data_IF_751945003269
#
_entry.id   IF_751945003269
#
_cell.length_a   1.000
_cell.length_b   1.000
_cell.length_c   1.000
_cell.angle_alpha   90.00
_cell.angle_beta   90.00
_cell.angle_gamma   90.00
#
_symmetry.space_group_name_H-M   'P 1'
#
loop_
_entity.id
_entity.type
_entity.pdbx_description
1 polymer ?
#
# COMPACT_ATOMS: atom_id res chain seq x y z
N UNK A 1 -19.11 -6.01 10.00
CA UNK A 1 -18.31 -4.83 10.33
C UNK A 1 -18.90 -4.54 9.13
N UNK A 2 -19.42 -2.65 8.96
CA UNK A 2 -19.63 -2.27 8.17
C UNK A 2 -19.10 -1.94 7.11
N UNK A 3 -19.54 -1.89 5.90
CA UNK A 3 -19.00 -1.91 4.58
C UNK A 3 -18.28 -0.33 4.34
N UNK A 4 -17.48 0.01 4.10
CA UNK A 4 -17.28 1.67 3.99
C UNK A 4 -18.12 2.04 2.06
N UNK A 5 -18.79 3.29 2.86
CA UNK A 5 -19.69 3.48 2.19
C UNK A 5 -18.91 4.42 1.04
N UNK A 6 -18.92 3.77 -0.27
CA UNK A 6 -18.01 4.73 -1.35
C UNK A 6 -18.65 5.49 -1.53
N UNK A 7 -17.78 6.81 -1.39
CA UNK A 7 -18.48 8.27 -1.53
C UNK A 7 -18.05 8.57 -3.08
N UNK A 8 -18.54 8.41 -4.35
CA UNK A 8 -17.61 8.43 -5.49
C UNK A 8 -18.44 7.33 -6.30
N UNK A 9 -19.92 7.92 -6.67
CA UNK A 9 -21.17 7.28 -8.23
C UNK A 9 -20.07 6.98 -9.21
N UNK A 10 -19.15 6.60 -9.44
CA UNK A 10 -18.97 6.59 -10.81
C UNK A 10 -19.26 6.36 -12.10
N UNK A 11 -20.11 7.50 -12.18
CA UNK A 11 -21.32 7.45 -13.87
C UNK A 11 -20.25 7.56 -15.00
N UNK A 12 -19.16 7.16 -15.31
CA UNK A 12 -19.34 6.83 -16.51
C UNK A 12 -17.42 5.93 -16.54
N UNK A 13 -17.77 4.69 -16.33
CA UNK A 13 -16.26 3.96 -16.56
C UNK A 13 -16.67 3.28 -17.82
N UNK A 14 -16.47 3.12 -18.65
CA UNK A 14 -16.36 2.12 -20.13
C UNK A 14 -16.69 0.60 -19.55
N UNK A 15 -16.96 -0.29 -20.47
CA UNK A 15 -17.20 -1.76 -19.33
C UNK A 15 -15.68 -2.85 -19.70
N UNK A 16 -14.80 -2.37 -20.47
CA UNK A 16 -13.14 -2.56 -20.15
C UNK A 16 -12.52 -1.76 -18.80
N UNK A 17 -12.78 -0.40 -18.74
CA UNK A 17 -12.33 0.02 -17.13
C UNK A 17 -13.09 -0.55 -16.31
N UNK A 18 -14.50 -1.03 -16.09
CA UNK A 18 -15.13 -1.75 -15.05
C UNK A 18 -14.36 -3.01 -15.30
N UNK A 19 -14.14 -3.90 -15.88
CA UNK A 19 -13.54 -5.66 -15.86
C UNK A 19 -12.72 -5.05 -14.70
N UNK A 20 -11.67 -3.53 -15.56
CA UNK A 20 -10.46 -3.62 -14.42
C UNK A 20 -10.25 -3.75 -12.97
N UNK A 21 -11.55 -2.90 -12.85
CA UNK A 21 -11.94 -2.90 -11.45
C UNK A 21 -12.22 -4.22 -10.79
N UNK A 22 -13.04 -4.73 -11.67
CA UNK A 22 -13.62 -5.64 -10.72
C UNK A 22 -12.74 -7.30 -10.71
N UNK A 23 -11.79 -6.98 -11.72
CA UNK A 23 -10.47 -8.13 -11.71
C UNK A 23 -9.49 -7.84 -9.94
N UNK A 24 -9.23 -6.36 -10.08
CA UNK A 24 -8.40 -5.69 -8.89
C UNK A 24 -9.23 -5.77 -8.01
N UNK A 25 -10.31 -5.76 -7.63
CA UNK A 25 -11.05 -5.66 -6.35
C UNK A 25 -10.98 -7.39 -6.17
N UNK A 26 -11.58 -8.82 -6.36
CA UNK A 26 -11.34 -9.61 -6.81
C UNK A 26 -10.02 -10.07 -6.19
N UNK A 27 -8.78 -9.71 -6.87
CA UNK A 27 -7.24 -9.64 -6.41
C UNK A 27 -7.44 -9.12 -4.68
N UNK A 28 -7.60 -8.14 -4.58
CA UNK A 28 -7.75 -7.34 -3.24
C UNK A 28 -8.28 -8.64 -2.22
N UNK A 29 -9.56 -8.61 -2.56
CA UNK A 29 -10.07 -9.81 -1.49
C UNK A 29 -9.56 -11.09 -1.66
N UNK A 30 -9.21 -11.59 -2.13
CA UNK A 30 -8.41 -12.68 -1.91
C UNK A 30 -6.66 -12.58 -1.26
N UNK A 31 -6.27 -11.48 -1.29
CA UNK A 31 -5.33 -11.07 -0.43
C UNK A 31 -5.37 -10.90 0.89
N UNK A 32 -6.43 -10.01 1.35
CA UNK A 32 -6.74 -9.59 2.51
C UNK A 32 -7.96 -10.09 3.47
N UNK A 33 -8.96 -10.20 2.34
CA UNK A 33 -10.36 -11.15 3.02
C UNK A 33 -10.60 -12.16 3.18
N UNK A 34 -9.81 -13.22 2.29
CA UNK A 34 -10.14 -14.79 1.76
C UNK A 34 -8.54 -15.20 2.80
N UNK A 35 -7.56 -14.57 2.32
CA UNK A 35 -6.24 -14.60 2.57
C UNK A 35 -5.57 -16.10 1.94
N UNK A 36 -6.17 -16.50 0.79
CA UNK A 36 -6.58 -17.66 -0.19
C UNK A 36 -4.77 -17.04 -1.06
N UNK A 37 -3.84 -18.05 -1.10
CA UNK A 37 -2.44 -17.59 -2.21
C UNK A 37 -2.89 -18.29 -3.50
N UNK A 38 -3.42 -19.62 -3.40
CA UNK A 38 -3.71 -19.87 -4.89
C UNK A 38 -4.91 -19.03 -5.57
N UNK A 39 -5.87 -18.71 -4.96
CA UNK A 39 -6.37 -18.02 -5.44
C UNK A 39 -6.14 -16.89 -6.39
N UNK A 40 -5.52 -15.98 -5.01
CA UNK A 40 -4.79 -14.63 -5.48
C UNK A 40 -3.56 -14.71 -6.81
N UNK A 41 -2.68 -15.69 -6.73
CA UNK A 41 -2.03 -16.32 -7.39
C UNK A 41 -2.73 -16.92 -9.30
N UNK A 42 -3.88 -17.01 -8.78
CA UNK A 42 -4.40 -17.36 -10.11
C UNK A 42 -5.32 -16.06 -10.72
N UNK A 43 -5.37 -15.37 -10.61
CA UNK A 43 -5.63 -14.20 -10.93
C UNK A 43 -4.35 -12.90 -11.88
N UNK A 44 -3.30 -13.77 -11.77
CA UNK A 44 -2.07 -13.19 -12.52
C UNK A 44 -1.56 -14.02 -13.21
N UNK A 45 -0.92 -13.03 -14.75
CA UNK A 45 -0.66 -13.80 -15.13
C UNK A 45 0.61 -14.70 -14.64
N UNK A 46 1.32 -15.77 -15.58
CA UNK A 46 2.49 -16.92 -15.43
C UNK A 46 3.98 -16.08 -14.72
N UNK A 47 4.38 -14.81 -15.65
CA UNK A 47 5.37 -13.97 -15.58
C UNK A 47 5.36 -12.99 -14.68
N UNK A 48 4.10 -12.93 -14.05
CA UNK A 48 3.73 -12.04 -13.04
C UNK A 48 4.97 -11.54 -12.00
N UNK A 49 5.02 -10.17 -11.95
CA UNK A 49 5.97 -9.55 -10.39
C UNK A 49 5.05 -8.98 -9.59
N UNK A 50 5.58 -8.62 -8.45
CA UNK A 50 5.27 -7.51 -7.04
C UNK A 50 6.18 -7.28 -6.70
N UNK A 51 6.53 -5.56 -6.70
CA UNK A 51 7.76 -4.81 -6.05
C UNK A 51 6.78 -3.77 -4.93
N UNK A 52 7.08 -4.37 -3.83
CA UNK A 52 7.49 -3.08 -2.69
C UNK A 52 8.77 -2.52 -2.73
N UNK A 53 8.38 -1.10 -3.61
CA UNK A 53 9.92 -0.74 -4.04
C UNK A 53 10.74 0.04 -3.08
N UNK A 54 10.13 0.56 -1.51
CA UNK A 54 10.88 1.25 -0.76
C UNK A 54 12.08 0.11 0.09
N UNK A 55 11.36 -0.98 -0.42
CA UNK A 55 12.29 -2.41 0.42
C UNK A 55 12.78 -3.83 -0.53
N UNK A 56 12.59 -3.55 -1.68
CA UNK A 56 12.74 -4.39 -2.71
C UNK A 56 12.18 -5.49 -2.23
N UNK A 57 10.89 -6.12 -1.14
CA UNK A 57 10.27 -7.27 -1.04
C UNK A 57 9.18 -7.42 -2.53
N UNK A 58 8.87 -8.90 -2.51
CA UNK A 58 7.69 -9.26 -3.11
C UNK A 58 8.35 -10.48 -3.92
N UNK A 59 8.09 -10.59 -5.31
CA UNK A 59 8.48 -11.65 -5.69
C UNK A 59 8.27 -11.57 -7.89
N UNK A 60 9.19 -12.29 -8.52
CA UNK A 60 8.95 -12.51 -9.97
C UNK A 60 8.40 -14.30 -10.00
N UNK A 61 7.42 -14.40 -11.27
CA UNK A 61 7.31 -15.82 -11.70
C UNK A 61 6.31 -16.10 -10.34
N UNK A 62 5.50 -17.18 -11.04
CA UNK A 62 4.48 -18.04 -9.64
C UNK A 62 5.41 -18.40 -8.29
N UNK A 63 6.47 -18.77 -8.70
CA UNK A 63 7.14 -19.62 -7.78
C UNK A 63 7.48 -18.95 -6.41
N UNK A 64 8.10 -17.36 -7.07
CA UNK A 64 8.59 -16.32 -5.87
C UNK A 64 7.62 -15.61 -5.42
N UNK A 65 6.33 -15.24 -6.31
CA UNK A 65 5.26 -14.65 -5.67
C UNK A 65 4.37 -15.80 -4.76
N UNK A 66 4.42 -17.31 -4.98
CA UNK A 66 3.48 -17.82 -4.18
C UNK A 66 4.84 -18.06 -2.53
N UNK A 67 6.14 -18.09 -3.22
CA UNK A 67 6.57 -17.53 -1.54
C UNK A 67 6.40 -16.63 -0.81
N UNK A 68 6.50 -15.50 -1.53
CA UNK A 68 6.20 -14.28 -0.66
C UNK A 68 4.67 -14.23 -0.38
N UNK A 69 3.46 -14.26 -0.82
CA UNK A 69 2.34 -14.28 -0.80
C UNK A 69 1.66 -15.16 0.74
N UNK A 70 2.27 -16.66 0.13
CA UNK A 70 2.14 -17.70 1.89
C UNK A 70 2.66 -17.58 2.90
N UNK A 71 3.83 -16.76 2.92
CA UNK A 71 4.65 -16.51 3.94
C UNK A 71 5.25 -15.31 4.96
N UNK A 72 5.26 -14.09 3.58
CA UNK A 72 5.70 -13.01 3.97
C UNK A 72 4.56 -11.84 3.96
N UNK A 73 3.35 -11.83 2.74
CA UNK A 73 2.74 -11.03 3.01
C UNK A 73 1.26 -11.41 3.51
N UNK A 74 0.87 -12.12 3.19
CA UNK A 74 -0.97 -12.10 3.52
C UNK A 74 -0.95 -13.01 5.32
N UNK A 75 0.05 -13.91 5.71
CA UNK A 75 0.12 -13.86 6.32
C UNK A 75 0.12 -13.02 7.91
N UNK A 76 1.13 -12.34 7.43
CA UNK A 76 2.19 -11.39 8.29
C UNK A 76 1.17 -9.63 7.91
N UNK A 77 0.41 -9.24 8.03
CA UNK A 77 -1.22 -8.36 8.10
C UNK A 77 -1.63 -8.02 9.28
N UNK A 78 -1.54 -7.13 10.27
CA UNK A 78 -1.62 -6.61 11.65
C UNK A 78 -3.53 -7.18 11.85
N UNK A 79 -4.11 -7.24 12.23
CA UNK A 79 -5.58 -7.28 12.75
C UNK A 79 -6.11 -6.23 12.48
N UNK A 80 -5.81 -4.83 12.77
CA UNK A 80 -5.93 -3.81 12.91
C UNK A 80 -5.65 -2.78 11.65
N UNK A 81 -5.40 -3.75 10.98
CA UNK A 81 -4.68 -3.26 9.07
C UNK A 81 -6.19 -2.58 8.80
N UNK A 82 -6.23 -1.27 8.26
CA UNK A 82 -7.55 -0.26 7.91
C UNK A 82 -6.67 0.33 6.18
N UNK A 83 -7.89 0.48 5.81
CA UNK A 83 -7.08 1.42 4.15
C UNK A 83 -7.79 2.18 4.04
N UNK A 84 -7.27 3.48 4.05
CA UNK A 84 -8.78 4.48 3.28
C UNK A 84 -8.08 5.22 1.80
N UNK A 85 -9.55 4.82 1.27
CA UNK A 85 -9.29 5.26 -0.40
C UNK A 85 -8.66 7.03 -0.26
N UNK A 86 -7.85 7.23 -1.51
CA UNK A 86 -7.85 9.04 -1.56
C UNK A 86 -8.46 9.21 -2.80
N UNK A 87 -7.38 8.59 -3.84
CA UNK A 87 -7.98 8.79 -5.30
C UNK A 87 -7.85 7.20 -5.86
N UNK A 88 -8.05 7.38 -7.09
CA UNK A 88 -8.08 5.92 -7.85
C UNK A 88 -8.40 6.70 -9.25
N UNK A 89 -7.08 6.29 -10.45
CA UNK A 89 -7.17 6.31 -11.84
C UNK A 89 -7.19 5.19 -12.81
N UNK A 90 -8.01 5.01 -13.84
CA UNK A 90 -8.20 3.83 -14.02
C UNK A 90 -7.62 4.19 -15.73
N UNK A 91 -6.67 3.39 -16.34
CA UNK A 91 -6.38 3.87 -17.59
C UNK A 91 -6.82 2.33 -18.66
N UNK A 92 -6.64 2.43 -19.58
CA UNK A 92 -6.96 1.42 -20.55
C UNK A 92 -6.49 -0.33 -19.90
N UNK A 93 -5.33 -0.16 -19.26
CA UNK A 93 -4.84 -1.50 -18.65
C UNK A 93 -3.99 -1.51 -17.68
N UNK A 94 -4.47 0.00 -16.70
CA UNK A 94 -3.33 -0.29 -15.55
C UNK A 94 -4.71 0.83 -14.74
N UNK A 95 -4.38 0.37 -13.18
CA UNK A 95 -5.15 1.22 -12.10
C UNK A 95 -3.94 1.35 -11.64
N UNK A 96 -4.11 2.90 -10.93
CA UNK A 96 -3.44 3.48 -9.50
C UNK A 96 -4.07 4.01 -8.52
N UNK A 97 -3.84 3.20 -7.85
CA UNK A 97 -4.76 3.40 -6.28
C UNK A 97 -4.15 4.51 -5.17
N UNK A 98 -4.35 5.41 -4.54
CA UNK A 98 -3.91 5.89 -3.36
C UNK A 98 -4.65 5.73 -2.44
N UNK A 99 -3.88 5.34 -1.57
CA UNK A 99 -4.71 5.16 -0.08
C UNK A 99 -3.84 5.75 0.90
N UNK A 100 -4.87 6.06 2.20
CA UNK A 100 -3.71 6.03 3.67
C UNK A 100 -4.07 4.59 4.20
N UNK A 101 -2.70 4.24 4.54
CA UNK A 101 -2.57 2.45 4.94
C UNK A 101 -2.22 2.86 6.22
N UNK A 102 -2.61 2.22 7.61
CA UNK A 102 -3.04 2.30 8.88
C UNK A 102 -2.83 1.07 9.54
N UNK A 103 -1.81 0.56 10.43
CA UNK A 103 -2.23 -0.54 10.90
C UNK A 103 -0.81 -0.04 12.51
N UNK A 104 -1.31 -1.25 13.58
CA UNK A 104 -0.16 -1.25 14.79
C UNK A 104 0.49 -2.40 14.68
N UNK A 105 2.21 -1.80 14.60
CA UNK A 105 3.11 -3.21 14.51
C UNK A 105 3.22 -4.05 15.42
N UNK A 106 2.16 -4.81 15.57
CA UNK A 106 1.73 -6.02 16.70
C UNK A 106 2.70 -7.50 15.82
N UNK A 107 2.76 -7.54 14.77
CA UNK A 107 3.47 -8.72 14.27
C UNK A 107 4.61 -8.29 13.53
N UNK A 108 5.43 -9.73 12.95
CA UNK A 108 6.06 -9.47 12.04
C UNK A 108 6.12 -9.22 10.47
N UNK A 109 6.69 -7.90 9.84
CA UNK A 109 5.79 -7.59 8.17
C UNK A 109 7.11 -7.24 7.33
N UNK A 110 7.72 -8.68 7.38
CA UNK A 110 8.87 -8.83 6.24
C UNK A 110 8.09 -8.14 4.99
N UNK A 111 7.19 -7.99 4.72
CA UNK A 111 6.95 -7.04 3.05
C UNK A 111 7.25 -5.40 3.15
N UNK A 112 7.26 -4.99 4.54
CA UNK A 112 7.40 -3.39 4.85
C UNK A 112 8.33 -3.21 5.74
N UNK A 113 8.93 -3.89 6.88
CA UNK A 113 10.18 -3.60 7.67
C UNK A 113 10.66 -5.03 7.77
N UNK A 114 10.97 -5.52 6.95
CA UNK A 114 12.27 -6.76 6.61
C UNK A 114 13.15 -6.77 7.64
N UNK A 115 12.48 -7.26 8.94
CA UNK A 115 13.86 -8.08 10.16
C UNK A 115 13.85 -7.21 11.25
N UNK A 116 12.65 -6.61 11.31
CA UNK A 116 11.89 -5.34 12.61
C UNK A 116 11.22 -6.07 13.26
N UNK A 117 11.45 -6.27 14.69
CA UNK A 117 10.61 -7.37 15.39
C UNK A 117 9.45 -6.09 15.69
N UNK A 118 8.47 -6.36 16.03
CA UNK A 118 7.13 -5.58 16.61
C UNK A 118 7.06 -4.69 17.36
N UNK A 119 6.93 -3.54 16.99
CA UNK A 119 7.13 -2.19 17.92
C UNK A 119 5.97 -2.00 19.15
N UNK A 120 5.02 -1.96 18.47
CA UNK A 120 4.01 -1.79 19.04
C UNK A 120 3.14 -0.73 18.52
N UNK A 121 3.94 -0.31 17.64
CA UNK A 121 3.59 1.68 17.86
C UNK A 121 2.39 1.18 15.99
N UNK A 122 1.58 2.61 16.18
CA UNK A 122 0.70 2.71 15.02
C UNK A 122 1.54 3.54 14.40
N UNK A 123 0.95 3.01 12.90
CA UNK A 123 1.60 3.97 11.78
C UNK A 123 0.57 4.35 10.79
N UNK A 124 0.50 5.23 10.39
CA UNK A 124 -0.22 5.62 9.49
C UNK A 124 0.69 6.17 7.70
N UNK A 125 0.79 6.06 6.71
CA UNK A 125 1.41 6.14 5.72
C UNK A 125 0.36 6.19 4.54
N UNK A 126 0.92 7.05 3.72
CA UNK A 126 0.49 6.97 2.24
C UNK A 126 1.07 5.92 1.53
N UNK A 127 0.38 5.40 0.99
CA UNK A 127 0.38 4.51 -0.27
C UNK A 127 -0.23 4.07 -1.66
N UNK A 128 0.64 4.10 -2.34
CA UNK A 128 0.21 4.15 -3.91
C UNK A 128 0.41 2.44 -4.38
N UNK A 129 -0.77 2.00 -5.16
CA UNK A 129 -0.68 0.78 -5.57
C UNK A 129 -0.64 1.06 -7.11
N UNK A 130 0.40 0.37 -8.05
CA UNK A 130 0.41 0.97 -9.40
C UNK A 130 0.01 -0.47 -10.11
N UNK A 131 -1.07 -0.92 -10.79
CA UNK A 131 -1.19 -2.31 -11.00
C UNK A 131 -1.43 -1.98 -12.04
N UNK A 132 -0.94 -2.98 -13.30
CA UNK A 132 -0.83 -3.43 -14.47
C UNK A 132 -1.75 -4.72 -14.90
N UNK A 133 -2.38 -4.48 -15.99
CA UNK A 133 -3.08 -5.64 -16.45
C UNK A 133 -2.61 -6.80 -18.13
N UNK A 134 -2.60 -7.31 -18.07
CA UNK A 134 -2.07 -8.04 -19.41
C UNK A 134 -2.81 -9.65 -19.99
N UNK A 135 -3.99 -9.74 -20.89
CA UNK A 135 -4.63 -10.74 -21.18
C UNK A 135 -6.18 -11.07 -20.31
N UNK A 136 -6.34 -10.35 -19.33
CA UNK A 136 -7.58 -10.16 -18.46
C UNK A 136 -6.89 -10.30 -17.20
N UNK A 137 -5.57 -10.26 -16.83
CA UNK A 137 -5.08 -10.91 -15.30
C UNK A 137 -4.01 -9.43 -15.23
N UNK A 138 -3.43 -9.61 -13.72
CA UNK A 138 -2.78 -8.69 -13.22
C UNK A 138 -1.04 -9.27 -13.46
N UNK A 139 -1.02 -8.16 -14.11
CA UNK A 139 0.75 -8.58 -14.96
C UNK A 139 1.82 -7.64 -13.59
N UNK A 140 1.60 -6.87 -13.31
CA UNK A 140 2.82 -6.43 -12.18
C UNK A 140 1.73 -5.43 -11.34
N UNK A 141 2.68 -5.50 -9.88
CA UNK A 141 2.18 -4.75 -9.44
C UNK A 141 3.24 -3.74 -8.54
N UNK A 142 3.80 -2.28 -8.86
CA UNK A 142 4.52 -1.54 -7.84
C UNK A 142 3.71 -1.22 -6.98
N UNK A 143 4.64 -0.78 -5.77
CA UNK A 143 4.08 -0.63 -4.33
C UNK A 143 5.24 0.66 -3.97
N UNK A 144 4.18 1.62 -3.53
CA UNK A 144 5.04 3.13 -2.93
C UNK A 144 4.89 3.01 -1.74
N UNK A 145 5.93 3.45 -0.72
CA UNK A 145 4.85 4.29 0.50
C UNK A 145 6.29 5.22 0.47
N UNK A 146 6.32 5.95 1.52
CA UNK A 146 8.05 6.86 2.54
C UNK A 146 8.03 5.94 3.67
N UNK A 147 9.59 5.36 2.97
CA UNK A 147 9.75 4.57 4.13
C UNK A 147 10.57 5.46 5.74
N UNK A 148 10.86 6.31 5.50
CA UNK A 148 11.32 7.16 6.21
C UNK A 148 10.34 7.68 7.18
N UNK A 149 9.09 8.09 6.50
CA UNK A 149 8.06 8.19 7.29
C UNK A 149 7.48 7.16 8.22
N UNK A 150 7.51 5.75 7.77
CA UNK A 150 7.11 4.86 8.58
C UNK A 150 8.38 4.53 9.36
N UNK A 151 10.08 5.03 9.60
CA UNK A 151 11.09 4.40 10.27
C UNK A 151 10.33 5.34 11.30
N UNK A 152 10.10 6.56 11.27
CA UNK A 152 10.51 7.95 12.39
C UNK A 152 8.84 7.36 13.18
N UNK A 153 7.84 6.74 12.46
CA UNK A 153 6.78 6.46 13.29
C UNK A 153 7.01 5.45 14.48
N UNK A 154 7.41 4.15 14.15
CA UNK A 154 8.26 3.03 14.52
C UNK A 154 9.45 3.54 15.48
N UNK A 155 9.90 5.15 15.35
CA UNK A 155 11.31 5.23 16.19
C UNK A 155 12.38 4.89 16.15
N UNK A 156 12.81 4.58 14.71
CA UNK A 156 14.11 4.12 13.89
C UNK A 156 14.57 5.26 13.55
N UNK A 157 14.30 6.14 13.42
CA UNK A 157 14.54 7.84 12.44
C UNK A 157 14.45 8.55 13.43
N UNK A 158 15.32 8.98 14.03
CA UNK A 158 14.96 10.65 14.90
C UNK A 158 14.55 12.50 13.59
N UNK A 159 13.21 11.79 13.87
CA UNK A 159 13.33 13.43 13.02
C UNK A 159 13.73 14.84 13.32
N UNK A 160 14.49 14.83 14.15
CA UNK A 160 15.17 15.92 14.80
C UNK A 160 16.43 16.32 13.82
N UNK A 161 16.68 15.09 13.13
CA UNK A 161 17.92 14.79 12.76
C UNK A 161 18.24 15.20 10.94
N UNK A 162 16.91 14.51 10.70
CA UNK A 162 16.35 14.72 9.08
C UNK A 162 15.92 15.19 8.87
N UNK A 163 15.84 15.89 7.69
CA UNK A 163 14.36 16.24 6.67
C UNK A 163 13.16 15.63 6.44
N UNK A 164 12.80 14.48 7.62
CA UNK A 164 11.55 13.86 7.17
C UNK A 164 10.03 13.74 7.81
N UNK A 165 9.41 13.15 7.10
CA UNK A 165 8.09 13.94 8.43
C UNK A 165 7.75 12.56 8.73
N UNK A 166 6.53 12.15 9.75
CA UNK A 166 6.07 11.01 10.73
C UNK A 166 4.62 11.11 9.59
N UNK A 167 3.60 10.93 10.61
CA UNK A 167 2.71 10.52 10.86
C UNK A 167 1.62 11.48 10.12
N UNK A 168 2.25 13.23 10.04
CA UNK A 168 1.66 14.08 9.68
C UNK A 168 1.64 14.30 8.09
N UNK A 169 2.46 13.33 7.35
CA UNK A 169 2.28 12.92 5.34
C UNK A 169 0.89 12.81 5.45
N UNK A 170 0.83 11.25 6.07
CA UNK A 170 -1.13 10.56 5.98
C UNK A 170 -2.27 11.32 6.08
N UNK A 171 -1.77 12.29 7.54
CA UNK A 171 -2.73 13.39 7.70
C UNK A 171 -2.86 14.66 6.74
N UNK A 172 -1.75 15.28 6.19
CA UNK A 172 -1.90 15.77 4.84
C UNK A 172 -2.81 15.46 3.83
N UNK A 173 -2.09 14.10 3.29
CA UNK A 173 -2.93 13.74 2.50
C UNK A 173 -4.81 13.69 2.37
N UNK A 174 -4.92 13.13 4.05
CA UNK A 174 -6.29 13.26 3.66
C UNK A 174 -6.93 14.61 4.38
N UNK A 175 -6.14 15.65 4.95
CA UNK A 175 -7.08 17.20 4.83
C UNK A 175 -5.70 18.32 4.53
N UNK A 176 -6.16 18.88 3.38
CA UNK A 176 -5.51 19.93 2.74
C UNK A 176 -5.50 21.00 3.58
N UNK A 177 -6.31 21.17 4.19
CA UNK A 177 -6.31 22.31 5.60
C UNK A 177 -5.04 22.22 6.86
N UNK A 178 -4.36 21.65 6.87
CA UNK A 178 -3.12 20.95 7.88
C UNK A 178 -2.31 21.88 7.20
N UNK A 179 -1.28 22.40 8.32
CA UNK A 179 -0.17 23.82 7.73
C UNK A 179 1.00 23.33 6.83
N UNK A 180 1.44 23.72 5.77
CA UNK A 180 2.57 23.01 5.02
C UNK A 180 4.00 23.77 5.50
N UNK A 181 4.81 23.52 5.15
CA UNK A 181 6.09 24.46 5.21
C UNK A 181 6.61 24.13 6.47
N UNK A 182 6.65 22.85 7.21
CA UNK A 182 7.02 23.02 8.79
C UNK A 182 8.49 22.62 8.53
N UNK A 183 8.85 21.71 7.99
CA UNK A 183 10.28 21.22 7.64
C UNK A 183 11.30 22.53 7.01
N UNK A 184 10.78 23.74 6.17
CA UNK A 184 11.70 24.49 5.74
C UNK A 184 11.40 25.33 7.13
N UNK A 185 10.68 25.87 7.61
CA UNK A 185 11.10 27.03 8.66
C UNK A 185 11.44 26.64 9.66
N UNK A 186 11.49 24.99 10.05
CA UNK A 186 12.87 24.26 10.68
C UNK A 186 14.13 24.72 10.22
N UNK A 187 14.14 24.81 8.67
CA UNK A 187 15.42 24.72 8.60
C UNK A 187 16.02 26.13 8.50
N UNK A 188 15.03 26.97 8.08
CA UNK A 188 15.28 28.47 8.63
C UNK A 188 15.79 29.11 9.90
N UNK A 189 14.85 28.20 11.20
CA UNK A 189 15.48 28.62 12.31
C UNK A 189 17.12 27.98 12.68
N UNK A 190 17.46 26.96 11.90
CA UNK A 190 18.56 26.70 12.54
C UNK A 190 19.86 27.08 11.48
N UNK A 191 19.83 28.08 10.59
CA UNK A 191 20.65 29.36 9.92
C UNK A 191 20.95 30.15 11.01
#
# INVERSE_FOLDING_TARGET
MAKPERTGENKNLTSAQQRLVELWEEHVRYEFSTRNTEDTLATMVEDAYVNHVPVLTGGVGRDQLREFYSKRFIPQMPPDTEMTPVSRTIGDDQIVDEMVFKFTHTIPMDWMLPGIAPTGKRVEVPLVAIVRFRGGKLAYEHIYWDQASVLVQIGLIDPAKLPVAGVESARKVLDSGLPANALMRRADLNQ
#
